data_IF_309152753809
#
_entry.id   IF_309152753809
#
_cell.length_a   1.000
_cell.length_b   1.000
_cell.length_c   1.000
_cell.angle_alpha   90.00
_cell.angle_beta   90.00
_cell.angle_gamma   90.00
#
_symmetry.space_group_name_H-M   'P 1'
#
loop_
_entity.id
_entity.type
_entity.pdbx_description
1 polymer ?
#
# COMPACT_ATOMS: atom_id res chain seq x y z
N UNK A 1 42.35 -16.69 26.59
CA UNK A 1 42.12 -15.97 26.76
C UNK A 1 42.28 -14.94 25.46
N UNK A 2 41.26 -14.11 24.74
CA UNK A 2 41.66 -13.26 23.66
C UNK A 2 40.84 -11.91 23.64
N UNK A 3 41.02 -10.83 24.51
CA UNK A 3 40.26 -9.84 24.79
C UNK A 3 39.91 -8.84 23.24
N UNK A 4 39.12 -9.15 23.14
CA UNK A 4 38.40 -8.25 21.91
C UNK A 4 38.17 -6.92 22.59
N UNK A 5 38.70 -5.93 22.25
CA UNK A 5 38.50 -4.25 22.54
C UNK A 5 37.42 -3.84 22.03
N UNK A 6 36.61 -3.66 23.10
CA UNK A 6 35.51 -3.07 22.71
C UNK A 6 35.52 -1.47 22.16
N UNK A 7 35.31 -1.30 20.69
CA UNK A 7 34.89 0.05 19.92
C UNK A 7 33.71 0.66 20.76
N UNK A 8 34.06 1.33 21.38
CA UNK A 8 33.31 2.34 22.05
C UNK A 8 32.70 3.39 20.76
N UNK A 9 31.90 3.14 19.90
CA UNK A 9 31.56 4.20 18.67
C UNK A 9 30.80 5.42 19.89
N UNK A 10 31.81 6.10 20.47
CA UNK A 10 31.12 7.22 20.32
C UNK A 10 30.49 8.21 19.75
N UNK A 11 29.05 8.07 19.27
CA UNK A 11 27.95 8.74 18.72
C UNK A 11 27.96 10.37 19.10
N UNK A 12 29.09 10.80 18.43
CA UNK A 12 28.43 12.68 18.07
C UNK A 12 27.46 13.26 17.66
N UNK A 13 26.85 13.44 18.79
CA UNK A 13 25.44 14.12 18.92
C UNK A 13 25.22 15.46 18.97
N UNK A 14 26.92 16.00 18.06
CA UNK A 14 26.57 17.31 17.50
C UNK A 14 26.07 17.47 16.07
N UNK A 15 25.15 16.83 15.58
CA UNK A 15 24.15 17.12 14.54
C UNK A 15 22.97 18.19 14.83
N UNK A 16 23.26 18.84 15.68
CA UNK A 16 21.99 19.56 16.54
C UNK A 16 22.06 21.03 15.55
N UNK A 17 21.71 20.60 14.23
CA UNK A 17 21.96 22.08 13.05
C UNK A 17 20.58 22.96 13.65
N UNK A 18 21.34 23.89 14.05
CA UNK A 18 20.07 24.83 14.68
C UNK A 18 19.00 25.41 13.50
N UNK A 19 17.53 24.79 13.88
CA UNK A 19 16.89 25.26 13.08
C UNK A 19 16.58 26.62 13.30
N UNK A 20 16.22 27.11 11.94
CA UNK A 20 16.39 29.13 11.29
C UNK A 20 15.53 29.10 12.19
N UNK A 21 15.78 30.31 13.03
CA UNK A 21 15.01 30.86 14.12
C UNK A 21 14.00 32.16 13.95
N UNK A 22 13.88 32.01 12.20
CA UNK A 22 12.94 32.61 11.38
C UNK A 22 12.42 32.49 10.48
N UNK A 23 10.92 32.72 10.49
CA UNK A 23 10.25 31.81 9.00
C UNK A 23 10.94 32.03 8.31
N UNK A 24 11.05 31.11 7.09
CA UNK A 24 11.48 31.13 5.67
C UNK A 24 11.07 32.23 4.87
N UNK A 25 11.45 33.36 3.89
CA UNK A 25 10.67 34.48 3.22
C UNK A 25 9.61 33.44 2.75
N UNK A 26 8.11 33.59 2.27
CA UNK A 26 7.12 33.34 1.93
C UNK A 26 7.59 33.66 0.00
N UNK A 27 8.23 33.16 -0.80
CA UNK A 27 8.58 33.53 -2.01
C UNK A 27 7.35 32.83 -2.76
N UNK A 28 6.37 32.69 -2.23
CA UNK A 28 5.06 32.04 -3.24
C UNK A 28 5.91 30.89 -4.36
N UNK A 29 5.26 31.00 -6.02
CA UNK A 29 5.91 31.04 -6.84
C UNK A 29 7.45 30.82 -6.98
N UNK A 30 8.11 31.53 -6.49
CA UNK A 30 9.65 31.79 -6.27
C UNK A 30 10.41 31.36 -5.30
N UNK A 31 9.96 29.91 -5.02
CA UNK A 31 10.99 29.18 -4.13
C UNK A 31 12.07 28.79 -5.21
N UNK A 32 13.22 28.39 -3.97
CA UNK A 32 14.67 27.69 -5.11
C UNK A 32 14.15 26.25 -5.65
N UNK A 33 13.29 25.23 -5.14
CA UNK A 33 12.61 23.95 -5.49
C UNK A 33 11.96 24.38 -6.70
N UNK A 34 10.99 25.39 -6.96
CA UNK A 34 10.28 25.67 -8.19
C UNK A 34 11.08 26.51 -9.01
N UNK A 35 12.19 27.11 -8.90
CA UNK A 35 13.06 28.10 -9.67
C UNK A 35 13.88 26.83 -10.77
N UNK A 36 14.63 25.81 -9.68
CA UNK A 36 15.35 24.55 -10.33
C UNK A 36 14.13 23.65 -11.61
N UNK A 37 13.21 23.80 -11.58
CA UNK A 37 11.83 22.90 -12.52
C UNK A 37 11.80 23.79 -13.77
N UNK A 38 11.98 25.49 -13.47
CA UNK A 38 11.81 26.23 -14.61
C UNK A 38 13.01 26.17 -15.01
N UNK A 39 14.27 26.06 -15.02
CA UNK A 39 15.65 26.61 -15.66
C UNK A 39 16.08 24.86 -16.71
N UNK A 40 15.18 23.76 -16.69
CA UNK A 40 15.47 22.44 -17.18
C UNK A 40 14.87 22.59 -18.53
N UNK A 41 14.08 23.51 -19.19
CA UNK A 41 13.94 23.41 -20.74
C UNK A 41 13.89 24.50 -21.85
N UNK A 42 15.01 24.64 -22.57
CA UNK A 42 15.23 25.74 -23.73
C UNK A 42 14.83 25.09 -24.75
N UNK A 43 14.10 24.85 -25.39
CA UNK A 43 13.92 24.77 -27.28
C UNK A 43 12.66 24.30 -28.03
N UNK A 44 11.42 25.48 -27.85
CA UNK A 44 10.93 25.90 -28.99
C UNK A 44 9.42 25.75 -29.18
N UNK A 45 8.49 26.28 -29.30
CA UNK A 45 6.76 26.52 -29.57
C UNK A 45 6.05 27.25 -29.26
N UNK A 46 6.25 28.04 -29.65
CA UNK A 46 5.08 29.69 -29.41
C UNK A 46 3.90 29.33 -29.76
N UNK A 47 3.03 29.90 -28.51
CA UNK A 47 1.72 29.77 -28.30
C UNK A 47 1.34 30.09 -27.19
N UNK A 48 0.64 31.74 -27.40
CA UNK A 48 0.41 32.26 -26.26
C UNK A 48 -1.24 31.58 -25.91
N UNK A 49 -1.17 31.03 -24.65
CA UNK A 49 -2.42 30.84 -23.56
C UNK A 49 -1.93 31.09 -22.06
N UNK A 50 -2.19 31.77 -21.60
CA UNK A 50 -2.04 31.61 -20.10
C UNK A 50 -3.13 30.56 -19.32
N UNK A 51 -3.47 29.86 -18.56
CA UNK A 51 -4.32 29.46 -17.76
C UNK A 51 -4.72 30.02 -16.90
N UNK A 52 -5.63 30.62 -16.86
CA UNK A 52 -6.45 31.25 -15.46
C UNK A 52 -6.72 30.99 -14.55
N UNK A 53 -6.50 31.09 -13.27
CA UNK A 53 -6.48 30.21 -12.08
C UNK A 53 -7.64 30.14 -11.98
N UNK A 54 -8.50 29.25 -12.21
CA UNK A 54 -9.79 28.66 -11.88
C UNK A 54 -9.63 29.04 -10.21
N UNK A 55 -10.53 30.41 -9.93
CA UNK A 55 -11.28 30.55 -8.37
C UNK A 55 -12.67 29.85 -8.37
N UNK A 56 -12.59 28.69 -7.42
CA UNK A 56 -13.58 27.44 -7.49
C UNK A 56 -13.88 28.30 -6.47
N UNK A 57 -14.93 29.07 -6.41
CA UNK A 57 -16.28 29.70 -5.68
C UNK A 57 -17.63 28.47 -5.76
N UNK A 58 -17.61 27.87 -5.61
CA UNK A 58 -19.39 27.46 -5.17
C UNK A 58 -20.23 27.48 -6.39
N UNK A 59 -20.21 26.25 -7.27
CA UNK A 59 -21.50 26.02 -8.30
C UNK A 59 -21.91 24.61 -8.61
N UNK A 60 -22.75 23.87 -8.46
CA UNK A 60 -23.29 22.85 -8.83
C UNK A 60 -23.22 22.36 -10.03
N UNK A 61 -22.34 21.01 -9.73
CA UNK A 61 -21.75 20.20 -10.36
C UNK A 61 -22.93 18.98 -10.07
N UNK A 62 -23.15 17.86 -11.39
CA UNK A 62 -23.87 17.27 -11.10
C UNK A 62 -23.53 16.17 -9.72
N UNK A 63 -24.21 15.70 -8.54
CA UNK A 63 -23.72 14.98 -7.66
C UNK A 63 -23.15 13.76 -7.80
N UNK A 64 -21.85 13.54 -8.18
CA UNK A 64 -21.05 12.26 -7.89
C UNK A 64 -21.67 11.71 -6.74
N UNK A 65 -22.28 10.69 -7.26
CA UNK A 65 -23.54 9.59 -5.91
C UNK A 65 -22.06 9.38 -5.35
N UNK A 66 -21.74 8.96 -3.79
CA UNK A 66 -20.70 9.15 -2.79
C UNK A 66 -21.09 7.85 -2.85
N UNK A 67 -19.82 6.88 -3.74
CA UNK A 67 -19.55 6.22 -3.42
C UNK A 67 -19.11 5.15 -2.12
N UNK A 68 -20.20 4.06 -1.94
CA UNK A 68 -20.07 3.26 -1.09
C UNK A 68 -19.00 3.67 -0.14
N UNK A 69 -19.55 4.21 0.79
CA UNK A 69 -17.93 4.45 2.30
C UNK A 69 -17.87 3.03 2.63
N UNK A 70 -16.53 2.49 1.87
CA UNK A 70 -16.01 1.50 2.30
C UNK A 70 -16.27 1.54 4.01
N UNK A 71 -16.91 0.84 4.33
CA UNK A 71 -16.89 1.00 6.04
C UNK A 71 -15.96 0.58 6.46
N UNK A 72 -15.47 1.53 7.21
CA UNK A 72 -14.07 0.96 7.91
C UNK A 72 -14.98 -0.10 8.89
N UNK A 73 -14.49 -1.81 8.82
CA UNK A 73 -15.08 -2.69 9.96
C UNK A 73 -14.37 -2.88 11.01
N UNK A 74 -14.87 -2.49 11.84
CA UNK A 74 -14.15 -1.55 13.59
C UNK A 74 -14.18 -3.03 14.47
N UNK A 75 -15.47 -4.08 14.25
CA UNK A 75 -15.41 -5.08 14.95
C UNK A 75 -15.05 -6.13 13.54
N UNK A 76 -13.75 -6.98 14.12
CA UNK A 76 -13.23 -7.97 13.13
C UNK A 76 -13.87 -9.69 13.99
N UNK A 77 -14.72 -9.12 14.98
CA UNK A 77 -14.72 -10.93 15.93
C UNK A 77 -15.42 -11.57 15.02
N UNK A 78 -16.31 -11.78 13.99
CA UNK A 78 -17.04 -12.20 13.46
C UNK A 78 -16.18 -12.80 12.10
N UNK A 79 -15.08 -12.48 12.09
CA UNK A 79 -14.29 -12.89 10.91
C UNK A 79 -12.79 -13.52 11.25
N UNK A 80 -12.41 -13.53 12.51
CA UNK A 80 -11.61 -13.90 13.68
C UNK A 80 -11.51 -15.66 13.08
N UNK A 81 -11.93 -16.38 12.48
CA UNK A 81 -12.44 -17.56 12.09
C UNK A 81 -11.74 -17.91 10.69
N UNK A 82 -11.91 -16.50 9.54
CA UNK A 82 -12.02 -16.67 8.75
C UNK A 82 -10.24 -16.76 7.95
N UNK A 83 -10.29 -17.32 7.05
CA UNK A 83 -8.30 -17.58 6.86
C UNK A 83 -7.71 -16.17 6.25
N UNK A 84 -7.14 -15.73 6.56
CA UNK A 84 -6.10 -14.89 6.14
C UNK A 84 -5.19 -14.86 4.97
N UNK A 85 -5.22 -14.15 3.76
CA UNK A 85 -4.61 -14.20 2.74
C UNK A 85 -3.80 -12.82 2.92
N UNK A 86 -2.34 -12.72 2.73
CA UNK A 86 -1.51 -11.49 2.28
C UNK A 86 -0.86 -11.88 1.14
N UNK A 87 -0.81 -10.84 0.33
CA UNK A 87 -0.18 -10.50 -1.07
C UNK A 87 1.43 -11.09 -1.36
N UNK A 88 2.22 -11.48 -0.69
CA UNK A 88 3.45 -12.22 -0.21
C UNK A 88 3.19 -13.77 -0.69
N UNK A 89 1.95 -14.14 -0.25
CA UNK A 89 1.82 -15.57 -0.23
C UNK A 89 2.01 -16.05 -1.61
N UNK A 90 1.20 -15.17 -2.33
CA UNK A 90 1.31 -15.62 -3.89
C UNK A 90 2.22 -14.75 -4.75
N UNK A 91 3.13 -13.54 -4.20
CA UNK A 91 4.04 -13.23 -4.91
C UNK A 91 4.99 -14.01 -5.63
N UNK A 92 5.09 -13.87 -7.06
CA UNK A 92 6.32 -14.69 -7.78
C UNK A 92 7.32 -14.26 -7.63
N UNK A 93 8.03 -13.26 -6.70
CA UNK A 93 9.46 -12.52 -6.91
C UNK A 93 9.81 -13.30 -5.72
N UNK A 94 8.59 -13.57 -4.47
CA UNK A 94 9.27 -13.91 -3.37
C UNK A 94 10.04 -15.62 -3.50
N UNK A 95 10.75 -15.81 -2.59
CA UNK A 95 10.92 -17.51 -2.19
C UNK A 95 9.93 -18.24 -1.76
N UNK A 96 9.90 -19.44 -1.73
CA UNK A 96 9.04 -20.34 -1.78
C UNK A 96 9.43 -20.83 0.09
N UNK A 97 8.53 -20.45 1.00
CA UNK A 97 8.85 -20.98 1.83
C UNK A 97 7.94 -20.08 2.94
N UNK A 98 8.34 -20.64 3.72
CA UNK A 98 7.32 -20.17 5.93
C UNK A 98 8.01 -18.46 5.23
N UNK A 99 6.41 -17.93 5.94
CA UNK A 99 6.65 -16.09 6.03
C UNK A 99 6.68 -15.66 4.63
N UNK A 100 6.76 -16.54 3.64
CA UNK A 100 7.00 -15.74 2.38
C UNK A 100 5.96 -16.18 1.14
N UNK A 101 6.10 -16.99 -0.45
CA UNK A 101 5.52 -17.48 -0.94
C UNK A 101 5.00 -18.61 -0.59
N UNK A 102 3.66 -19.13 -0.60
CA UNK A 102 2.92 -20.34 -0.59
C UNK A 102 2.65 -21.37 -0.86
N UNK A 103 2.42 -21.29 -2.55
CA UNK A 103 2.15 -21.53 -3.88
C UNK A 103 3.88 -21.40 -5.10
N UNK A 104 3.37 -22.51 -6.02
CA UNK A 104 4.39 -22.89 -6.90
C UNK A 104 4.41 -21.24 -7.79
N UNK A 105 5.72 -21.38 -7.61
CA UNK A 105 6.04 -20.31 -8.71
C UNK A 105 5.20 -20.09 -10.20
N UNK A 106 5.11 -20.60 -10.75
CA UNK A 106 3.71 -21.41 -11.67
C UNK A 106 2.57 -20.72 -11.74
N UNK A 107 2.43 -20.93 -10.43
CA UNK A 107 0.65 -20.62 -10.07
C UNK A 107 0.68 -18.86 -9.09
N UNK A 108 1.95 -18.72 -9.50
CA UNK A 108 2.11 -17.16 -8.18
C UNK A 108 1.97 -16.32 -9.52
N UNK A 109 1.49 -14.54 -9.12
CA UNK A 109 1.43 -13.97 -9.56
C UNK A 109 2.40 -12.55 -9.83
N UNK A 110 2.80 -12.02 -10.14
CA UNK A 110 3.56 -10.82 -10.27
C UNK A 110 3.06 -10.14 -9.80
N UNK A 111 3.91 -8.51 -8.34
CA UNK A 111 3.52 -7.91 -7.96
C UNK A 111 1.74 -7.82 -7.24
N UNK A 112 1.49 -8.81 -6.66
CA UNK A 112 -0.01 -9.26 -6.09
C UNK A 112 -0.43 -7.60 -5.12
N UNK A 113 -1.56 -7.23 -5.98
CA UNK A 113 -2.50 -6.30 -5.04
C UNK A 113 -3.62 -7.05 -4.24
N UNK A 114 -3.55 -6.57 -2.55
CA UNK A 114 -4.46 -7.15 -1.79
C UNK A 114 -5.87 -6.99 -1.82
N UNK A 115 -6.33 -5.21 -2.96
CA UNK A 115 -7.76 -5.17 -3.85
C UNK A 115 -7.76 -6.10 -4.78
N UNK A 116 -6.60 -6.42 -5.92
CA UNK A 116 -7.03 -7.57 -6.57
C UNK A 116 -8.14 -9.05 -5.79
N UNK A 117 -7.26 -9.75 -5.22
CA UNK A 117 -7.45 -10.52 -4.12
C UNK A 117 -8.55 -10.36 -3.91
N UNK A 118 -9.10 -9.31 -3.06
CA UNK A 118 -10.41 -9.18 -2.52
C UNK A 118 -11.49 -9.27 -3.64
N UNK A 119 -11.12 -8.54 -4.75
CA UNK A 119 -12.14 -8.54 -6.35
C UNK A 119 -11.94 -9.90 -6.44
N UNK A 120 -11.43 -10.65 -6.55
CA UNK A 120 -11.32 -12.49 -7.29
C UNK A 120 -12.15 -12.86 -6.37
N UNK A 121 -11.50 -13.30 -5.02
CA UNK A 121 -12.45 -13.82 -4.10
C UNK A 121 -13.87 -13.23 -3.70
N UNK A 122 -14.49 -12.04 -4.21
CA UNK A 122 -15.84 -11.95 -4.14
C UNK A 122 -16.48 -12.24 -5.60
N UNK A 123 -15.71 -12.30 -6.63
CA UNK A 123 -16.00 -12.50 -7.83
C UNK A 123 -16.65 -14.29 -7.40
N UNK A 124 -15.50 -15.10 -6.61
CA UNK A 124 -15.85 -16.49 -6.80
C UNK A 124 -16.92 -16.56 -6.05
N UNK A 125 -17.69 -16.00 -5.45
CA UNK A 125 -19.03 -15.65 -4.25
C UNK A 125 -18.65 -16.53 -2.93
N UNK A 126 -17.48 -15.56 -2.15
CA UNK A 126 -16.93 -15.98 -0.84
C UNK A 126 -16.50 -15.14 -0.40
N UNK A 127 -17.12 -15.21 0.66
CA UNK A 127 -17.18 -14.42 2.18
C UNK A 127 -16.02 -13.22 1.98
N UNK A 128 -16.05 -12.32 1.93
CA UNK A 128 -14.41 -11.24 1.97
C UNK A 128 -14.43 -10.47 2.41
N UNK A 129 -13.24 -10.16 3.28
CA UNK A 129 -13.09 -8.82 3.61
C UNK A 129 -11.47 -7.85 3.82
N UNK A 130 -11.96 -7.22 2.84
CA UNK A 130 -10.37 -6.49 2.71
C UNK A 130 -9.86 -5.16 3.90
N UNK A 131 -9.38 -5.97 4.61
CA UNK A 131 -8.14 -5.00 5.69
C UNK A 131 -7.25 -4.23 5.45
N UNK A 132 -7.43 -3.11 4.44
CA UNK A 132 -6.33 -2.45 3.75
C UNK A 132 -5.17 -1.98 4.31
N UNK A 133 -5.58 -1.63 5.92
CA UNK A 133 -4.23 -1.16 6.68
C UNK A 133 -3.47 -2.14 7.02
N UNK A 134 -3.60 -3.81 7.16
CA UNK A 134 -2.95 -4.51 7.59
C UNK A 134 -2.13 -5.09 6.80
N UNK A 135 -0.48 -5.30 7.10
CA UNK A 135 0.49 -5.89 6.14
C UNK A 135 1.14 -6.47 7.07
N UNK A 136 1.94 -7.72 6.37
CA UNK A 136 2.73 -8.79 6.59
C UNK A 136 3.71 -8.07 7.16
N UNK A 137 4.30 -8.96 8.50
CA UNK A 137 5.44 -8.03 9.04
C UNK A 137 6.67 -8.84 7.89
N UNK A 138 6.98 -9.30 7.05
CA UNK A 138 7.77 -9.34 6.55
C UNK A 138 7.50 -8.77 4.73
N UNK A 139 6.83 -8.34 4.38
CA UNK A 139 6.08 -7.71 3.34
C UNK A 139 5.31 -6.00 3.87
N UNK A 140 6.15 -4.89 4.23
CA UNK A 140 5.62 -4.00 5.28
C UNK A 140 5.47 -3.42 4.30
N UNK A 141 6.21 -2.69 2.61
CA UNK A 141 5.80 -2.07 1.95
C UNK A 141 4.47 -2.08 0.85
N UNK A 142 3.85 -3.70 0.75
CA UNK A 142 2.95 -4.02 0.38
C UNK A 142 1.84 -4.48 0.95
N UNK A 143 1.18 -3.21 1.70
CA UNK A 143 -0.21 -3.19 2.67
C UNK A 143 -1.32 -3.92 1.87
N UNK A 144 -2.20 -4.64 3.02
CA UNK A 144 -3.26 -4.86 2.79
C UNK A 144 -3.37 -6.42 3.37
N UNK A 145 -4.48 -6.55 3.53
CA UNK A 145 -4.93 -8.30 4.29
C UNK A 145 -6.25 -8.99 3.49
N UNK A 146 -6.52 -9.85 3.39
CA UNK A 146 -7.58 -10.43 2.59
C UNK A 146 -8.07 -11.55 3.78
N UNK A 147 -9.55 -11.43 4.76
CA UNK A 147 -9.80 -12.41 4.78
C UNK A 147 -10.64 -13.16 4.00
N UNK A 148 -11.10 -14.66 3.89
CA UNK A 148 -11.68 -15.40 3.33
C UNK A 148 -12.51 -16.09 3.99
N UNK A 149 -13.96 -16.45 3.71
CA UNK A 149 -14.86 -17.77 4.32
C UNK A 149 -14.90 -18.75 3.44
N UNK A 150 -13.95 -19.67 2.81
CA UNK A 150 -13.91 -20.70 1.94
C UNK A 150 -14.55 -22.16 2.38
N UNK A 151 -14.74 -21.67 3.60
CA UNK A 151 -15.34 -22.60 4.53
C UNK A 151 -16.33 -23.06 5.31
N UNK A 152 -17.76 -22.83 5.59
CA UNK A 152 -19.15 -22.93 6.53
C UNK A 152 -19.30 -24.25 6.97
N UNK A 153 -19.37 -24.37 8.19
CA UNK A 153 -19.23 -25.71 8.98
C UNK A 153 -18.86 -26.67 8.36
N UNK A 154 -17.97 -26.98 8.01
CA UNK A 154 -16.76 -27.84 7.48
C UNK A 154 -16.77 -28.50 5.95
N UNK A 155 -17.51 -27.72 5.09
CA UNK A 155 -18.03 -27.50 3.95
C UNK A 155 -17.24 -26.51 3.26
N UNK A 156 -16.52 -27.06 2.27
CA UNK A 156 -16.34 -25.81 1.18
C UNK A 156 -17.43 -24.82 0.74
N UNK A 157 -17.25 -23.56 0.61
CA UNK A 157 -18.23 -22.50 0.34
C UNK A 157 -18.50 -22.54 -1.05
N UNK A 158 -17.61 -22.72 -1.94
CA UNK A 158 -17.97 -23.62 -3.17
C UNK A 158 -17.19 -24.60 -3.31
N UNK A 159 -17.86 -25.05 -4.08
CA UNK A 159 -17.47 -26.81 -4.35
C UNK A 159 -16.59 -26.77 -5.55
N UNK A 160 -16.52 -25.90 -6.81
CA UNK A 160 -14.93 -25.91 -7.46
C UNK A 160 -13.94 -25.34 -6.90
N UNK A 161 -13.57 -25.00 -4.94
CA UNK A 161 -11.99 -24.80 -4.55
C UNK A 161 -12.04 -26.42 -3.69
N UNK A 162 -10.67 -26.94 -4.49
CA UNK A 162 -10.49 -28.21 -3.63
C UNK A 162 -9.36 -27.66 -2.85
N UNK A 163 -9.34 -28.66 -2.10
CA UNK A 163 -8.28 -28.65 -0.75
C UNK A 163 -7.08 -29.60 -1.24
N UNK A 164 -5.85 -29.31 -1.52
CA UNK A 164 -4.65 -30.37 -1.52
C UNK A 164 -4.35 -30.81 -0.32
N UNK A 165 -4.91 -31.86 0.49
CA UNK A 165 -3.93 -31.93 1.82
C UNK A 165 -3.04 -32.90 0.98
N UNK A 166 -1.78 -32.18 1.08
CA UNK A 166 -0.40 -33.01 0.89
C UNK A 166 -0.39 -33.69 2.35
N UNK A 167 -0.34 -35.08 2.95
CA UNK A 167 0.31 -35.63 3.54
C UNK A 167 1.95 -35.43 3.31
#
# INVERSE_FOLDING_TARGET
MSRRAAIVEEFDDDTDLPLPSHSLPDTGSRGAIIEEIADSDDGGGDSDDAPELLNHSTSGGPALKPGTRDGMVTDITPYKKWTCIYPIYIDAKRPYGTGARRISRSKSVWWPLSKDIADACSRLGLGTLHEVNKMHPSDWDNPGRVRVQWKKDGRPVNSNIRTSMSG
#
